data_IF_551538566700
#
_entry.id   IF_551538566700
#
_cell.length_a   1.000
_cell.length_b   1.000
_cell.length_c   1.000
_cell.angle_alpha   90.00
_cell.angle_beta   90.00
_cell.angle_gamma   90.00
#
_symmetry.space_group_name_H-M   'P 1'
#
loop_
_entity.id
_entity.type
_entity.pdbx_description
1 polymer ?
#
# COMPACT_ATOMS: atom_id res chain seq x y z
N UNK A 1 1.61 5.20 -10.23
CA UNK A 1 1.57 3.65 -9.60
C UNK A 1 2.61 3.88 -8.56
N UNK A 2 3.62 3.36 -8.63
CA UNK A 2 4.08 3.37 -7.12
C UNK A 2 4.37 4.79 -6.34
N UNK A 3 4.25 5.96 -6.64
CA UNK A 3 3.92 6.48 -6.17
C UNK A 3 2.82 7.20 -5.51
N UNK A 4 1.83 7.06 -6.08
CA UNK A 4 0.46 6.78 -5.32
C UNK A 4 0.22 5.70 -4.55
N UNK A 5 0.60 4.47 -4.86
CA UNK A 5 0.37 3.42 -3.69
C UNK A 5 1.15 3.33 -2.11
N UNK A 6 2.48 4.65 -2.37
CA UNK A 6 2.96 4.48 -1.21
C UNK A 6 2.54 5.86 -0.90
N UNK A 7 1.52 7.05 -1.41
CA UNK A 7 0.83 7.52 -0.50
C UNK A 7 -0.51 7.03 0.19
N UNK A 8 -1.28 6.04 -0.82
CA UNK A 8 -2.23 5.33 -0.01
C UNK A 8 -1.26 4.26 0.96
N UNK A 9 -0.42 4.39 1.47
CA UNK A 9 0.49 3.91 2.48
C UNK A 9 0.38 4.80 3.87
N UNK A 10 0.89 6.00 3.13
CA UNK A 10 1.12 7.10 4.13
C UNK A 10 -0.67 7.06 5.01
N UNK A 11 -1.60 6.78 3.91
CA UNK A 11 -3.10 7.48 4.54
C UNK A 11 -3.73 5.99 5.40
N UNK A 12 -2.97 4.77 4.48
CA UNK A 12 -3.21 3.83 5.68
C UNK A 12 -2.65 3.82 7.26
N UNK A 13 -1.23 4.08 7.29
CA UNK A 13 -0.60 4.12 8.49
C UNK A 13 -1.52 5.31 9.43
N UNK A 14 -2.04 6.35 8.49
CA UNK A 14 -2.06 7.68 9.47
C UNK A 14 -3.24 7.36 10.12
N UNK A 15 -4.87 6.34 9.34
CA UNK A 15 -5.88 5.87 9.38
C UNK A 15 -5.42 5.10 11.07
N UNK A 16 -4.20 4.23 11.28
CA UNK A 16 -4.25 3.25 12.02
C UNK A 16 -3.78 4.09 13.36
N UNK A 17 -2.97 4.75 12.97
CA UNK A 17 -2.49 6.16 14.38
C UNK A 17 -3.48 7.11 14.38
N UNK A 18 -4.77 7.39 14.05
CA UNK A 18 -5.76 7.97 14.19
C UNK A 18 -6.99 7.11 15.28
N UNK A 19 -6.66 5.70 15.04
CA UNK A 19 -7.79 5.08 15.89
C UNK A 19 -7.03 4.28 17.00
N UNK A 20 -5.69 4.65 17.07
CA UNK A 20 -5.05 4.15 18.02
C UNK A 20 -4.92 5.32 19.64
N UNK A 21 -5.18 6.36 18.96
CA UNK A 21 -5.31 7.41 19.91
C UNK A 21 -6.77 7.62 20.26
N UNK A 22 -7.57 6.80 19.91
CA UNK A 22 -8.77 7.00 20.29
C UNK A 22 -9.12 6.39 21.71
N UNK A 23 -9.93 6.73 22.33
CA UNK A 23 -9.77 5.68 23.86
C UNK A 23 -10.52 4.18 23.40
N UNK A 24 -10.37 3.21 24.12
CA UNK A 24 -10.87 1.94 24.10
C UNK A 24 -12.61 2.46 24.54
N UNK A 25 -13.29 1.31 23.31
CA UNK A 25 -14.71 1.73 23.14
C UNK A 25 -15.50 3.03 22.44
N UNK A 26 -13.84 3.79 22.27
CA UNK A 26 -14.94 5.11 21.49
C UNK A 26 -15.95 4.82 20.40
N UNK A 27 -17.02 5.72 20.27
CA UNK A 27 -18.00 5.81 19.04
C UNK A 27 -17.30 6.11 17.44
N UNK A 28 -16.75 6.32 17.49
CA UNK A 28 -15.99 7.08 15.99
C UNK A 28 -14.42 5.91 15.81
N UNK A 29 -14.70 4.80 16.42
CA UNK A 29 -13.99 3.01 16.39
C UNK A 29 -14.84 2.73 15.46
N UNK A 30 -15.95 2.99 14.78
CA UNK A 30 -16.31 2.36 13.65
C UNK A 30 -16.35 3.19 12.36
N UNK A 31 -16.60 4.22 12.43
CA UNK A 31 -16.34 5.20 11.11
C UNK A 31 -15.02 4.90 11.27
N UNK A 32 -13.39 5.18 11.75
CA UNK A 32 -12.69 5.14 11.65
C UNK A 32 -12.15 3.67 10.96
N UNK A 33 -12.64 2.62 10.98
CA UNK A 33 -12.26 1.56 10.88
C UNK A 33 -13.23 0.92 9.74
N UNK A 34 -14.57 1.53 8.97
CA UNK A 34 -15.14 1.51 8.26
C UNK A 34 -14.24 2.35 7.03
N UNK A 35 -13.47 3.69 7.58
CA UNK A 35 -12.90 4.03 6.56
C UNK A 35 -11.62 3.84 6.08
N UNK A 36 -11.10 2.87 7.10
CA UNK A 36 -9.94 2.00 6.80
C UNK A 36 -10.43 0.85 6.35
N UNK A 37 -11.51 0.34 6.20
CA UNK A 37 -11.59 -0.65 5.02
C UNK A 37 -12.10 -0.45 3.60
N UNK A 38 -12.55 0.99 3.69
CA UNK A 38 -12.86 1.27 2.71
C UNK A 38 -11.45 1.78 1.89
N UNK A 39 -10.59 2.54 2.33
CA UNK A 39 -9.22 2.51 2.04
C UNK A 39 -8.27 1.38 1.80
N UNK A 40 -8.41 0.49 2.59
CA UNK A 40 -7.40 -0.81 1.93
C UNK A 40 -7.93 -1.50 0.93
N UNK A 41 -8.87 -2.14 1.03
CA UNK A 41 -9.51 -2.18 -0.13
C UNK A 41 -9.64 -2.09 -1.88
N UNK A 42 -9.76 -0.36 -1.57
CA UNK A 42 -9.07 0.29 -2.87
C UNK A 42 -7.83 0.02 -3.29
N UNK A 43 -6.58 0.19 -2.38
CA UNK A 43 -5.39 0.08 -2.17
C UNK A 43 -5.51 -1.43 -3.02
N UNK A 44 -5.97 -2.35 -2.25
CA UNK A 44 -5.26 -4.02 -2.65
C UNK A 44 -5.71 -4.49 -3.91
N UNK A 45 -6.84 -3.51 -4.53
CA UNK A 45 -7.53 -3.72 -5.87
C UNK A 45 -6.74 -3.02 -6.60
N UNK A 46 -6.03 -1.96 -5.87
CA UNK A 46 -5.53 -1.04 -7.56
C UNK A 46 -4.09 -2.29 -7.61
N UNK A 47 -3.40 -2.84 -6.42
CA UNK A 47 -2.40 -3.35 -7.01
C UNK A 47 -2.21 -4.86 -7.32
N UNK A 48 -3.30 -5.48 -6.95
CA UNK A 48 -3.50 -6.82 -7.90
C UNK A 48 -4.69 -6.71 -9.27
N UNK A 49 -5.00 -5.29 -9.57
CA UNK A 49 -5.43 -4.99 -11.18
C UNK A 49 -4.05 -4.60 -11.52
N UNK A 50 -3.55 -3.97 -11.01
CA UNK A 50 -2.17 -3.35 -11.96
C UNK A 50 -0.94 -3.52 -11.83
N UNK A 51 -0.83 -3.72 -10.12
CA UNK A 51 0.80 -3.70 -9.93
C UNK A 51 1.24 -5.06 -10.04
N UNK A 52 0.80 -6.38 -9.62
CA UNK A 52 1.11 -7.56 -9.54
C UNK A 52 1.02 -7.89 -10.75
N UNK A 53 0.27 -7.50 -12.05
CA UNK A 53 0.19 -8.31 -13.30
C UNK A 53 1.64 -7.47 -13.74
N UNK A 54 2.08 -6.25 -13.69
CA UNK A 54 3.10 -5.75 -14.32
C UNK A 54 3.99 -5.79 -13.82
N UNK A 55 4.93 -6.33 -12.45
CA UNK A 55 5.77 -7.19 -11.76
C UNK A 55 5.84 -8.60 -12.14
N UNK A 56 4.75 -9.28 -12.72
CA UNK A 56 5.18 -10.77 -13.33
C UNK A 56 5.44 -10.25 -15.04
N UNK A 57 5.16 -9.21 -15.47
CA UNK A 57 5.58 -9.05 -16.86
C UNK A 57 6.84 -8.54 -16.99
N UNK A 58 7.62 -7.42 -16.18
CA UNK A 58 8.82 -6.76 -15.90
C UNK A 58 9.87 -7.30 -14.95
N UNK A 59 9.50 -7.86 -14.12
CA UNK A 59 10.34 -8.25 -12.97
C UNK A 59 10.79 -9.88 -13.31
N UNK A 60 12.06 -10.63 -13.21
CA UNK A 60 12.15 -11.37 -12.91
C UNK A 60 11.89 -12.58 -12.42
N UNK A 61 11.24 -13.45 -12.11
CA UNK A 61 11.53 -14.35 -11.56
C UNK A 61 10.30 -13.74 -9.91
N UNK A 62 9.70 -12.66 -10.96
CA UNK A 62 8.11 -12.19 -9.64
C UNK A 62 7.54 -13.27 -9.23
N UNK A 63 6.99 -13.86 -10.28
CA UNK A 63 5.69 -14.44 -9.56
C UNK A 63 5.35 -14.70 -8.77
N UNK A 64 6.20 -15.57 -7.67
CA UNK A 64 5.87 -16.32 -6.26
C UNK A 64 6.21 -14.58 -5.10
N UNK A 65 6.53 -13.83 -5.96
CA UNK A 65 6.70 -12.54 -4.91
C UNK A 65 5.22 -11.86 -5.12
N UNK A 66 4.48 -12.00 -6.26
CA UNK A 66 3.02 -11.50 -6.44
C UNK A 66 2.20 -12.62 -6.12
N UNK A 67 2.14 -13.77 -5.64
CA UNK A 67 1.76 -15.04 -5.46
C UNK A 67 1.52 -14.57 -3.85
N UNK A 68 2.63 -14.29 -3.20
CA UNK A 68 2.91 -14.04 -1.93
C UNK A 68 1.59 -12.67 -1.39
N UNK A 69 2.74 -11.62 -1.76
CA UNK A 69 1.33 -10.37 -1.90
C UNK A 69 -0.08 -10.51 -1.68
N UNK A 70 -0.41 -11.02 -2.92
CA UNK A 70 -2.00 -12.13 -3.02
C UNK A 70 -2.34 -12.82 -1.71
N UNK A 71 -1.83 -13.59 -1.55
CA UNK A 71 -2.09 -14.48 -0.39
C UNK A 71 -2.52 -13.55 1.20
N UNK A 72 -1.38 -12.74 1.45
CA UNK A 72 -1.39 -11.46 2.40
C UNK A 72 -2.79 -10.85 2.28
N UNK A 73 -2.89 -9.94 0.87
CA UNK A 73 -4.03 -9.60 0.69
C UNK A 73 -5.35 -10.42 1.65
N UNK A 74 -5.36 -11.75 1.03
CA UNK A 74 -6.11 -12.55 0.80
C UNK A 74 -6.96 -12.75 2.63
N UNK A 75 -5.76 -12.50 3.48
CA UNK A 75 -5.45 -12.54 4.79
C UNK A 75 -6.41 -11.45 5.57
N UNK A 76 -5.51 -10.17 4.80
CA UNK A 76 -6.03 -9.16 5.06
C UNK A 76 -7.61 -8.54 5.19
N UNK A 77 -8.12 -8.68 3.60
CA UNK A 77 -9.80 -9.08 3.52
C UNK A 77 -10.54 -9.63 4.63
N UNK A 78 -10.04 -10.83 5.00
CA UNK A 78 -10.87 -11.68 5.66
C UNK A 78 -10.82 -10.98 6.80
N UNK A 79 -9.52 -10.51 7.72
CA UNK A 79 -10.10 -9.71 9.00
C UNK A 79 -10.75 -8.44 8.37
N UNK A 80 -10.68 -8.06 7.63
CA UNK A 80 -11.57 -6.59 7.41
C UNK A 80 -13.47 -7.48 7.42
N UNK A 81 -13.58 -8.47 7.09
CA UNK A 81 -14.55 -8.79 6.98
C UNK A 81 -15.27 -9.20 8.50
N UNK A 82 -14.65 -10.08 8.92
CA UNK A 82 -14.25 -9.79 10.41
C UNK A 82 -15.07 -8.99 11.30
N UNK A 83 -13.99 -7.98 11.01
CA UNK A 83 -14.44 -6.64 11.47
C UNK A 83 -15.78 -5.53 11.50
N UNK A 84 -16.42 -5.71 10.24
CA UNK A 84 -17.54 -5.67 10.14
C UNK A 84 -19.04 -6.34 10.85
N UNK A 85 -18.33 -7.68 10.88
CA UNK A 85 -19.52 -8.70 12.01
C UNK A 85 -19.51 -7.96 13.32
N UNK A 86 -18.35 -7.34 13.85
CA UNK A 86 -17.86 -7.41 15.53
C UNK A 86 -18.76 -6.06 15.73
N UNK A 87 -18.96 -5.80 16.81
CA UNK A 87 -19.35 -4.43 17.59
C UNK A 87 -17.99 -3.73 18.11
N UNK A 88 -17.68 -2.87 18.44
CA UNK A 88 -16.35 -1.65 18.75
C UNK A 88 -16.04 -2.09 20.05
N UNK A 89 -17.68 -2.81 20.92
CA UNK A 89 -17.64 -3.25 22.13
C UNK A 89 -16.77 -4.37 22.35
N UNK A 90 -16.75 -5.35 21.07
CA UNK A 90 -16.40 -6.90 21.28
C UNK A 90 -14.60 -7.13 21.35
N UNK A 91 -14.35 -7.03 22.50
CA UNK A 91 -12.39 -7.45 22.62
C UNK A 91 -11.99 -7.89 21.55
N UNK A 92 -12.28 -8.72 20.88
CA UNK A 92 -11.66 -9.24 19.26
C UNK A 92 -11.42 -8.14 18.69
N UNK A 93 -12.75 -6.86 18.52
CA UNK A 93 -12.43 -5.92 17.94
C UNK A 93 -10.83 -5.16 17.52
N UNK A 94 -10.36 -4.82 19.10
CA UNK A 94 -9.09 -4.08 19.58
C UNK A 94 -8.17 -4.87 18.88
N UNK A 95 -7.99 -6.20 19.04
CA UNK A 95 -6.95 -7.51 18.78
C UNK A 95 -6.99 -7.46 16.92
N UNK A 96 -8.04 -7.68 16.30
CA UNK A 96 -8.09 -7.53 14.64
C UNK A 96 -7.48 -6.66 14.72
N UNK A 97 -8.09 -5.37 14.92
CA UNK A 97 -7.08 -4.22 14.30
C UNK A 97 -5.97 -4.35 14.49
N UNK A 98 -4.91 -4.35 16.00
CA UNK A 98 -3.75 -4.90 15.74
C UNK A 98 -3.46 -5.83 15.05
N UNK A 99 -3.92 -6.70 14.85
CA UNK A 99 -3.26 -7.66 14.30
C UNK A 99 -3.46 -7.76 12.72
N UNK A 100 -4.63 -6.41 11.99
CA UNK A 100 -4.46 -5.78 10.70
C UNK A 100 -3.80 -5.26 10.55
N UNK A 101 -3.09 -3.96 11.61
CA UNK A 101 -2.30 -2.86 11.64
C UNK A 101 -0.38 -4.15 11.26
N UNK A 102 -1.01 -4.82 12.22
CA UNK A 102 0.83 -5.96 12.19
C UNK A 102 0.98 -6.34 10.39
N UNK A 103 -0.01 -7.46 9.47
CA UNK A 103 -0.18 -7.59 8.60
C UNK A 103 0.21 -6.28 7.46
N UNK A 104 -0.80 -4.93 7.54
CA UNK A 104 -0.02 -4.06 6.50
C UNK A 104 1.20 -3.77 6.94
N UNK A 105 1.85 -3.18 8.14
CA UNK A 105 2.73 -2.63 8.12
C UNK A 105 4.38 -3.98 7.86
N UNK A 106 3.98 -5.24 7.63
CA UNK A 106 4.70 -6.11 7.17
C UNK A 106 4.65 -6.04 5.53
N UNK A 107 2.96 -5.73 5.08
CA UNK A 107 3.19 -6.42 3.67
C UNK A 107 3.98 -4.81 2.96
N UNK A 108 3.53 -3.12 3.38
CA UNK A 108 4.31 -2.12 2.94
C UNK A 108 5.78 -1.83 3.05
N UNK A 109 6.02 -2.58 3.87
CA UNK A 109 7.55 -2.89 4.16
C UNK A 109 8.35 -3.62 3.41
N UNK A 110 7.43 -4.35 2.81
CA UNK A 110 7.82 -5.86 1.83
C UNK A 110 8.18 -5.37 0.78
N UNK A 111 7.06 -4.24 0.36
CA UNK A 111 6.97 -3.57 -1.05
C UNK A 111 7.53 -2.44 -1.13
N UNK A 112 7.67 -1.45 -0.16
CA UNK A 112 8.66 -0.43 -0.51
C UNK A 112 10.01 -0.36 -0.06
N UNK A 113 10.71 -1.25 0.24
CA UNK A 113 12.11 -1.96 -0.01
C UNK A 113 12.19 -3.29 -0.62
N UNK A 114 11.52 -3.72 -0.74
CA UNK A 114 11.52 -4.93 -2.57
C UNK A 114 11.58 -4.71 -3.47
N UNK A 115 9.92 -4.98 -3.35
CA UNK A 115 8.59 -5.09 -4.85
C UNK A 115 9.00 -3.74 -5.47
N UNK A 116 9.31 -2.45 -5.25
CA UNK A 116 8.68 -1.39 -5.51
C UNK A 116 10.45 -0.59 -6.10
N UNK A 117 11.09 -0.98 -5.76
CA UNK A 117 12.56 -1.04 -6.10
C UNK A 117 13.18 -1.76 -7.36
N UNK A 118 12.26 -3.11 -6.94
CA UNK A 118 12.74 -3.59 -7.88
C UNK A 118 11.92 -3.76 -9.30
N UNK A 119 10.82 -3.65 -9.13
CA UNK A 119 9.85 -2.99 -10.46
C UNK A 119 10.37 -2.02 -10.93
N UNK A 120 10.75 -0.82 -9.99
CA UNK A 120 11.44 0.52 -10.80
C UNK A 120 12.69 0.28 -11.71
N UNK A 121 13.47 -0.58 -10.97
CA UNK A 121 14.78 -0.87 -11.84
C UNK A 121 14.57 -2.25 -13.14
N UNK A 122 13.65 -2.56 -12.79
CA UNK A 122 13.26 -3.89 -13.95
C UNK A 122 12.39 -2.61 -15.18
N UNK A 123 11.85 -1.13 -15.01
CA UNK A 123 11.58 -0.71 -16.05
C UNK A 123 12.59 -0.02 -16.90
N UNK A 124 12.61 -0.62 -18.52
CA UNK A 124 13.57 0.22 -19.56
C UNK A 124 13.80 1.76 -18.93
N UNK A 125 14.98 2.16 -18.58
CA UNK A 125 15.30 3.30 -18.92
C UNK A 125 15.03 4.47 -20.01
N UNK A 126 13.40 4.59 -19.96
CA UNK A 126 13.15 5.72 -21.12
C UNK A 126 11.90 6.17 -19.90
N UNK A 127 12.26 6.80 -18.93
CA UNK A 127 11.62 7.82 -18.14
C UNK A 127 12.02 9.06 -17.32
N UNK A 128 13.85 8.74 -17.89
CA UNK A 128 14.03 9.92 -16.43
C UNK A 128 15.98 10.23 -17.57
N UNK A 129 15.52 10.70 -18.94
CA UNK A 129 16.45 11.35 -19.86
C UNK A 129 15.31 12.42 -20.96
N UNK A 130 14.63 13.26 -20.53
CA UNK A 130 14.27 14.40 -21.21
C UNK A 130 14.54 16.12 -20.46
N UNK A 131 15.11 15.93 -18.81
CA UNK A 131 15.30 16.99 -18.05
C UNK A 131 16.72 17.55 -18.80
N UNK A 132 17.38 16.67 -18.34
CA UNK A 132 18.97 17.26 -18.84
C UNK A 132 19.76 17.52 -19.68
N UNK A 133 18.84 16.98 -21.22
CA UNK A 133 19.21 17.70 -22.46
C UNK A 133 18.71 19.03 -22.76
N UNK A 134 17.79 19.61 -21.88
CA UNK A 134 16.96 20.70 -21.92
C UNK A 134 17.89 21.88 -21.13
N UNK A 135 18.55 21.09 -19.88
CA UNK A 135 19.58 22.68 -18.87
C UNK A 135 20.65 22.61 -19.80
N UNK A 136 21.36 21.83 -20.89
CA UNK A 136 22.55 22.01 -21.37
C UNK A 136 22.38 22.80 -22.76
N UNK A 137 21.71 23.07 -23.51
CA UNK A 137 21.43 23.88 -24.81
C UNK A 137 21.29 25.24 -24.61
N UNK A 138 20.88 25.26 -23.39
CA UNK A 138 20.36 27.07 -22.80
C UNK A 138 21.49 27.78 -22.07
N UNK A 139 22.51 26.98 -22.31
CA UNK A 139 23.68 27.71 -21.45
C UNK A 139 25.17 27.53 -23.01
N UNK A 140 25.24 27.40 -24.37
CA UNK A 140 25.80 27.22 -25.63
C UNK A 140 25.27 28.22 -26.54
N UNK A 141 24.01 29.12 -26.29
CA UNK A 141 23.24 29.92 -26.97
C UNK A 141 23.42 31.54 -26.23
N UNK A 142 24.41 31.76 -25.19
CA UNK A 142 24.99 33.02 -24.70
C UNK A 142 26.02 33.35 -24.38
N UNK A 143 26.51 33.38 -25.84
CA UNK A 143 27.90 33.74 -25.43
C UNK A 143 28.18 35.29 -26.88
#
# INVERSE_FOLDING_TARGET
MIVELAADHRELEALFERIELQPVDHPRWRELADRLTAELVRHTVAEEMHLYPAVREHVPQSAALADKELAEHAGAEQMLRDLEDLSVDDPRFNDLIAKLKFEVDSHVREEEHGLFPAFAASLPHRAHRQADQLRNRGRDEGT
#
